data_IF_857011862907
#
_entry.id   IF_857011862907
#
_cell.length_a   1.000
_cell.length_b   1.000
_cell.length_c   1.000
_cell.angle_alpha   90.00
_cell.angle_beta   90.00
_cell.angle_gamma   90.00
#
_symmetry.space_group_name_H-M   'P 1'
#
loop_
_entity.id
_entity.type
_entity.pdbx_description
1 polymer ?
#
# COMPACT_ATOMS: atom_id res chain seq x y z
N UNK A 1 -12.16 18.58 -10.50
CA UNK A 1 -10.60 19.00 -9.82
C UNK A 1 -10.14 17.88 -9.31
N UNK A 2 -10.63 18.60 -8.03
CA UNK A 2 -10.00 17.68 -6.81
C UNK A 2 -9.79 16.21 -6.74
N UNK A 3 -10.92 15.68 -7.30
CA UNK A 3 -10.43 13.90 -8.32
C UNK A 3 -9.79 13.87 -8.45
N UNK A 4 -9.57 13.99 -9.66
CA UNK A 4 -8.65 13.37 -10.54
C UNK A 4 -7.04 13.33 -10.20
N UNK A 5 -6.76 14.82 -9.35
CA UNK A 5 -5.62 15.14 -8.73
C UNK A 5 -5.23 13.68 -7.31
N UNK A 6 -6.28 13.48 -6.84
CA UNK A 6 -6.71 12.04 -5.93
C UNK A 6 -6.10 10.69 -6.25
N UNK A 7 -6.91 10.49 -7.58
CA UNK A 7 -6.99 9.44 -8.37
C UNK A 7 -5.40 9.21 -8.69
N UNK A 8 -4.40 10.23 -9.81
CA UNK A 8 -3.41 10.58 -9.72
C UNK A 8 -2.41 10.28 -8.78
N UNK A 9 -2.77 10.81 -7.81
CA UNK A 9 -1.58 10.26 -6.55
C UNK A 9 -1.77 9.07 -6.04
N UNK A 10 -2.97 8.56 -5.60
CA UNK A 10 -3.32 7.48 -5.10
C UNK A 10 -2.56 6.13 -6.51
N UNK A 11 -2.69 6.79 -7.86
CA UNK A 11 -1.99 5.82 -8.57
C UNK A 11 -0.80 5.43 -8.36
N UNK A 12 -0.10 6.78 -8.17
CA UNK A 12 1.49 7.14 -8.39
C UNK A 12 1.71 6.39 -7.35
N UNK A 13 1.00 5.79 -5.83
CA UNK A 13 1.61 5.75 -4.93
C UNK A 13 1.13 4.12 -5.34
N UNK A 14 0.03 3.77 -5.47
CA UNK A 14 0.05 1.95 -5.61
C UNK A 14 1.24 1.61 -6.53
N UNK A 15 1.06 1.95 -7.55
CA UNK A 15 2.68 1.93 -8.60
C UNK A 15 3.77 1.72 -8.39
N UNK A 16 4.36 2.73 -6.71
CA UNK A 16 5.22 3.07 -6.33
C UNK A 16 5.47 1.23 -4.91
N UNK A 17 4.50 1.06 -4.10
CA UNK A 17 4.57 -0.07 -3.84
C UNK A 17 4.36 -0.98 -4.84
N UNK A 18 4.08 -0.97 -5.48
CA UNK A 18 3.99 -2.14 -6.67
C UNK A 18 6.01 -2.65 -6.98
N UNK A 19 6.73 -1.72 -7.36
CA UNK A 19 7.80 -1.26 -7.79
C UNK A 19 8.29 -1.57 -6.43
N UNK A 20 8.15 -1.57 -5.43
CA UNK A 20 8.85 -1.49 -4.19
C UNK A 20 8.84 -3.17 -3.99
N UNK A 21 8.17 -3.53 -3.68
CA UNK A 21 8.44 -5.19 -3.85
C UNK A 21 9.74 -6.19 -4.35
N UNK A 22 10.11 -5.56 -5.50
CA UNK A 22 11.47 -6.24 -5.98
C UNK A 22 12.75 -5.97 -4.57
N UNK A 23 12.42 -4.62 -3.81
CA UNK A 23 13.58 -3.96 -2.66
C UNK A 23 12.40 -3.75 -1.92
N UNK A 24 12.18 -4.62 -1.05
CA UNK A 24 10.85 -4.36 0.00
C UNK A 24 11.40 -3.11 1.33
N UNK A 25 10.90 -1.90 1.54
CA UNK A 25 10.76 -1.08 2.46
C UNK A 25 10.89 -1.29 3.82
N UNK A 26 11.78 -0.79 4.70
CA UNK A 26 11.67 -1.61 6.33
C UNK A 26 10.30 -1.69 7.07
N UNK A 27 10.33 -2.50 7.65
CA UNK A 27 8.87 -3.40 7.76
C UNK A 27 8.14 -2.22 8.56
N UNK A 28 8.39 -1.40 9.77
CA UNK A 28 7.75 0.04 10.00
C UNK A 28 6.95 0.48 9.25
N UNK A 29 7.86 0.74 8.35
CA UNK A 29 6.99 1.61 7.04
C UNK A 29 5.83 0.93 6.19
N UNK A 30 6.46 -0.43 5.74
CA UNK A 30 5.22 -0.97 5.40
C UNK A 30 3.87 -1.27 5.95
N UNK A 31 4.24 -1.50 7.81
CA UNK A 31 3.06 -1.90 8.54
C UNK A 31 2.39 -0.23 8.65
N UNK A 32 3.07 0.71 9.06
CA UNK A 32 2.43 1.95 9.03
C UNK A 32 1.28 2.45 7.92
N UNK A 33 2.08 2.50 6.33
CA UNK A 33 1.37 2.57 5.14
C UNK A 33 -0.18 1.34 4.76
N UNK A 34 0.46 0.34 5.30
CA UNK A 34 -0.68 -0.66 5.23
C UNK A 34 -1.82 -0.05 6.08
N UNK A 35 -1.39 0.21 7.26
CA UNK A 35 -2.69 0.80 8.58
C UNK A 35 -3.16 1.99 7.73
N UNK A 36 -2.62 2.37 7.11
CA UNK A 36 -3.38 3.93 6.96
C UNK A 36 -3.93 3.67 5.38
N UNK A 37 -3.69 2.42 4.36
CA UNK A 37 -4.08 2.60 3.26
C UNK A 37 -5.46 1.89 3.41
N UNK A 38 -5.11 0.61 4.48
CA UNK A 38 -6.83 0.29 5.14
C UNK A 38 -7.67 1.19 5.45
N UNK A 39 -7.23 2.00 6.95
CA UNK A 39 -8.65 3.20 6.59
C UNK A 39 -8.82 4.14 6.08
N UNK A 40 -7.98 4.18 5.02
CA UNK A 40 -8.09 4.86 3.58
C UNK A 40 -9.58 4.35 2.66
N UNK A 41 -9.40 2.99 2.60
CA UNK A 41 -9.94 1.79 2.26
C UNK A 41 -11.89 1.89 2.79
N UNK A 42 -11.72 1.86 3.86
CA UNK A 42 -13.01 1.77 4.59
C UNK A 42 -13.28 3.32 5.00
N UNK A 43 -12.65 4.26 4.36
CA UNK A 43 -13.14 5.86 4.59
C UNK A 43 -14.11 5.58 3.42
N UNK A 44 -13.16 4.92 2.15
CA UNK A 44 -13.63 4.98 0.86
C UNK A 44 -14.97 4.47 0.18
N UNK A 45 -15.29 2.73 1.25
CA UNK A 45 -16.23 2.44 1.34
C UNK A 45 -17.53 3.10 1.88
N UNK A 46 -17.49 4.29 2.97
CA UNK A 46 -18.48 4.94 3.36
C UNK A 46 -19.00 6.04 2.48
N UNK A 47 -18.15 6.27 1.42
CA UNK A 47 -18.51 7.22 0.64
C UNK A 47 -19.03 6.36 -0.92
N UNK A 48 -19.19 5.38 -1.09
CA UNK A 48 -18.77 4.49 -1.87
C UNK A 48 -18.11 4.81 -3.02
N UNK A 49 -16.77 5.43 -3.03
CA UNK A 49 -16.13 5.96 -4.11
C UNK A 49 -15.26 4.49 -4.41
N UNK A 50 -15.56 3.94 -5.46
CA UNK A 50 -15.02 2.73 -6.16
C UNK A 50 -13.53 2.58 -6.79
N UNK A 51 -13.41 3.75 -7.52
CA UNK A 51 -11.95 4.22 -7.43
C UNK A 51 -11.16 4.18 -6.67
N UNK A 52 -11.32 4.94 -5.34
CA UNK A 52 -10.32 5.55 -4.26
C UNK A 52 -10.25 4.18 -3.60
N UNK A 53 -11.53 3.19 -3.44
CA UNK A 53 -11.53 1.67 -2.89
C UNK A 53 -10.58 1.21 -3.57
N UNK A 54 -10.30 0.83 -4.75
CA UNK A 54 -9.35 -0.14 -5.39
C UNK A 54 -7.93 0.37 -5.17
N UNK A 55 -7.55 1.55 -5.53
CA UNK A 55 -6.38 2.02 -5.73
C UNK A 55 -5.84 1.95 -3.94
N UNK A 56 -6.69 2.47 -2.82
CA UNK A 56 -5.83 2.11 -1.84
C UNK A 56 -6.12 0.07 -1.45
N UNK A 57 -6.73 -0.80 -1.70
CA UNK A 57 -6.73 -1.94 -1.83
C UNK A 57 -5.56 -2.38 -2.77
N UNK A 58 -5.28 -1.96 -3.62
CA UNK A 58 -4.08 -2.06 -4.46
C UNK A 58 -2.63 -2.33 -3.21
N UNK A 59 -2.92 -0.39 -3.26
CA UNK A 59 -1.57 0.06 -2.31
C UNK A 59 -1.48 -0.61 -0.75
N UNK A 60 -2.60 -1.39 -0.25
CA UNK A 60 -2.37 -2.06 0.68
C UNK A 60 -2.22 -3.39 0.45
N UNK A 61 -2.38 -3.95 -0.62
CA UNK A 61 -2.04 -5.32 -0.89
C UNK A 61 -0.37 -5.10 -0.94
N UNK A 62 -0.17 -4.48 -1.52
CA UNK A 62 1.59 -4.21 -2.35
C UNK A 62 2.10 -3.84 -1.08
N UNK A 63 1.75 -3.06 -0.27
CA UNK A 63 2.85 -2.92 1.17
C UNK A 63 2.62 -4.28 2.44
N UNK A 64 1.41 -4.62 2.21
CA UNK A 64 1.37 -6.30 3.24
C UNK A 64 2.50 -6.70 2.46
N UNK A 65 2.40 -7.13 1.17
CA UNK A 65 3.62 -8.48 0.61
C UNK A 65 4.74 -8.04 0.73
N UNK A 66 5.04 -6.21 0.46
CA UNK A 66 6.62 -6.19 0.80
C UNK A 66 6.83 -6.24 2.37
N UNK A 67 5.86 -5.86 3.44
CA UNK A 67 6.09 -6.23 5.03
C UNK A 67 6.33 -8.02 5.08
N UNK A 68 5.67 -9.10 4.10
CA UNK A 68 5.93 -10.05 4.25
C UNK A 68 7.04 -10.75 3.81
N UNK A 69 7.62 -10.05 2.37
CA UNK A 69 8.63 -10.41 2.11
C UNK A 69 10.22 -9.60 2.85
N UNK A 70 9.90 -8.68 3.71
CA UNK A 70 11.10 -7.98 4.41
C UNK A 70 11.54 -9.14 5.78
N UNK A 71 9.93 -9.63 6.47
CA UNK A 71 9.69 -10.36 7.42
C UNK A 71 10.71 -11.74 6.40
N UNK A 72 10.75 -12.68 5.56
CA UNK A 72 11.62 -13.55 5.60
C UNK A 72 12.59 -13.31 5.11
N UNK A 73 13.17 -12.22 3.88
CA UNK A 73 14.72 -11.76 4.22
C UNK A 73 15.19 -11.76 5.37
N UNK A 74 14.65 -10.87 6.52
CA UNK A 74 15.20 -11.13 7.89
C UNK A 74 15.45 -12.27 8.20
N UNK A 75 14.28 -13.33 8.55
CA UNK A 75 14.86 -14.53 9.32
C UNK A 75 15.86 -15.21 8.40
N UNK A 76 16.03 -15.36 7.14
CA UNK A 76 16.92 -16.20 6.41
C UNK A 76 18.29 -15.12 6.40
N UNK A 77 18.31 -14.06 7.18
CA UNK A 77 20.17 -13.46 7.48
C UNK A 77 19.98 -13.70 8.98
N UNK A 78 19.40 -14.00 9.70
CA UNK A 78 19.44 -14.94 11.19
C UNK A 78 20.01 -15.96 11.46
N UNK A 79 19.17 -17.39 10.42
CA UNK A 79 20.28 -18.48 10.47
C UNK A 79 21.46 -18.55 9.07
#
# INVERSE_FOLDING_TARGET
MSEVIGIAGLTLIAVAWAISLKNPPPLRLSILYSAGSALLTLYALLSSDVVFILLNSLALAFSLASAALRIRKERGRRL
#
